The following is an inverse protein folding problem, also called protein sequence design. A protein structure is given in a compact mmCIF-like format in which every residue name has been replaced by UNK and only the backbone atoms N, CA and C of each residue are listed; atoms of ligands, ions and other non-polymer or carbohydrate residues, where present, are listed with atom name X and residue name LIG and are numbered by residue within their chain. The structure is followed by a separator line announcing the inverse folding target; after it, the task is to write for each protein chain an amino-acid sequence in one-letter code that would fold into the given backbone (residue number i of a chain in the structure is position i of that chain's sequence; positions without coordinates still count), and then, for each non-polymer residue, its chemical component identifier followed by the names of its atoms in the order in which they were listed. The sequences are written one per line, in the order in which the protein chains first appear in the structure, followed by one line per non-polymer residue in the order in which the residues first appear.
data_IF_289886076227
#
_entry.id   IF_289886076227
#
_cell.length_a   1.000
_cell.length_b   1.000
_cell.length_c   1.000
_cell.angle_alpha   90.00
_cell.angle_beta   90.00
_cell.angle_gamma   90.00
#
_symmetry.space_group_name_H-M   'P 1'
#
loop_
_entity.id
_entity.type
_entity.pdbx_description
1 polymer ?
#
# COMPACT_ATOMS: atom_id res chain seq x y z
N UNK A 1 5.59 9.63 -14.96
CA UNK A 1 6.44 9.46 -13.67
C UNK A 1 7.53 9.19 -14.27
N UNK A 2 8.43 10.27 -13.68
CA UNK A 2 10.02 9.73 -13.58
C UNK A 2 10.00 8.23 -13.37
N UNK A 3 11.02 7.98 -13.99
CA UNK A 3 11.46 6.49 -13.90
C UNK A 3 11.56 5.82 -12.48
N UNK A 4 12.02 6.85 -11.92
CA UNK A 4 12.67 6.68 -10.05
C UNK A 4 11.25 6.70 -9.21
N UNK A 5 10.32 7.42 -9.03
CA UNK A 5 9.37 7.22 -8.66
C UNK A 5 8.63 5.80 -8.90
N UNK A 6 8.17 5.27 -10.25
CA UNK A 6 7.94 4.72 -10.34
C UNK A 6 8.74 2.95 -9.78
N UNK A 7 10.11 2.50 -10.13
CA UNK A 7 10.93 1.88 -9.10
C UNK A 7 10.75 1.97 -7.59
N UNK A 8 10.40 3.62 -7.19
CA UNK A 8 10.71 3.09 -5.68
C UNK A 8 9.46 2.27 -5.61
N UNK A 9 7.87 2.80 -6.00
CA UNK A 9 6.82 2.88 -5.68
C UNK A 9 6.34 1.49 -6.13
N UNK A 10 7.03 0.48 -7.13
CA UNK A 10 7.11 -0.75 -7.39
C UNK A 10 7.93 -1.76 -5.69
N UNK A 11 8.83 -1.33 -6.16
CA UNK A 11 9.58 -1.60 -4.57
C UNK A 11 9.10 -1.40 -3.27
N UNK A 12 8.31 -0.29 -3.14
CA UNK A 12 7.44 -0.34 -2.06
C UNK A 12 6.02 -1.43 -1.96
N UNK A 13 5.21 -1.65 -3.45
CA UNK A 13 4.19 -2.31 -3.20
C UNK A 13 4.74 -4.40 -3.31
N UNK A 14 5.72 -4.36 -4.08
CA UNK A 14 6.11 -5.77 -3.51
C UNK A 14 7.06 -5.80 -2.27
N UNK A 15 7.24 -4.85 -1.23
CA UNK A 15 7.60 -5.02 0.38
C UNK A 15 6.66 -5.10 1.35
N UNK A 16 5.69 -4.27 0.79
CA UNK A 16 3.94 -4.42 1.63
C UNK A 16 3.29 -5.71 1.13
N UNK A 17 3.39 -6.51 0.30
CA UNK A 17 3.00 -7.97 -0.19
C UNK A 17 3.77 -9.29 0.51
N UNK A 18 5.65 -8.80 0.15
CA UNK A 18 6.61 -9.73 0.35
C UNK A 18 6.73 -10.11 2.33
N UNK A 19 6.50 -8.84 2.95
CA UNK A 19 7.16 -8.83 4.56
C UNK A 19 5.95 -9.38 5.21
N UNK A 20 4.66 -9.46 4.86
CA UNK A 20 4.13 -11.46 5.47
C UNK A 20 4.05 -12.68 5.42
N UNK A 21 4.62 -12.67 3.82
CA UNK A 21 4.96 -13.71 3.37
C UNK A 21 5.86 -14.47 3.73
N UNK A 22 7.21 -13.69 3.96
CA UNK A 22 8.63 -13.87 4.81
C UNK A 22 8.07 -14.31 5.72
N UNK A 23 7.12 -13.14 6.69
CA UNK A 23 7.29 -13.53 8.07
C UNK A 23 6.80 -15.00 8.42
N UNK A 24 5.88 -15.22 7.46
CA UNK A 24 4.71 -16.76 7.82
C UNK A 24 5.92 -17.75 7.28
N UNK A 25 6.59 -17.59 6.13
CA UNK A 25 7.39 -18.73 6.03
C UNK A 25 8.59 -18.84 6.86
N UNK A 26 9.15 -18.09 7.75
CA UNK A 26 9.93 -17.79 8.76
C UNK A 26 9.15 -18.24 10.33
N UNK A 27 7.82 -18.05 10.72
CA UNK A 27 7.66 -17.87 11.83
C UNK A 27 6.46 -19.42 11.76
N UNK A 28 5.72 -19.72 10.50
CA UNK A 28 5.33 -20.44 10.67
C UNK A 28 3.51 -20.15 11.47
N UNK A 29 3.21 -21.69 12.32
CA UNK A 29 2.53 -21.40 13.10
C UNK A 29 2.60 -20.54 14.30
N UNK A 30 3.63 -19.89 14.61
CA UNK A 30 4.44 -18.93 15.06
C UNK A 30 4.20 -17.65 14.96
N UNK A 31 3.51 -17.41 13.79
CA UNK A 31 3.59 -15.68 13.00
C UNK A 31 2.65 -15.74 13.94
N UNK A 32 2.31 -13.71 13.75
CA UNK A 32 1.48 -12.74 14.87
C UNK A 32 0.33 -13.45 14.46
N UNK A 33 -0.86 -13.27 14.88
CA UNK A 33 -1.90 -13.42 14.68
C UNK A 33 -2.78 -12.55 13.27
N UNK A 34 -2.48 -11.17 13.27
CA UNK A 34 -2.52 -11.02 12.00
C UNK A 34 -2.05 -11.34 10.47
N UNK A 35 -0.70 -12.17 10.33
CA UNK A 35 -0.87 -12.75 9.61
C UNK A 35 -1.00 -14.56 9.82
N UNK A 36 -1.48 -15.05 11.12
CA UNK A 36 -2.66 -15.94 10.75
C UNK A 36 -4.06 -15.94 9.88
N UNK A 37 -4.22 -14.67 10.38
CA UNK A 37 -5.79 -14.31 9.72
C UNK A 37 -5.47 -14.43 8.39
N UNK A 38 -4.51 -14.28 7.91
CA UNK A 38 -4.65 -14.44 6.20
C UNK A 38 -3.83 -15.48 5.75
N UNK A 39 -3.41 -16.18 6.34
CA UNK A 39 -2.81 -17.62 5.90
C UNK A 39 -2.85 -18.27 4.70
N UNK A 40 -4.60 -18.50 4.55
CA UNK A 40 -5.26 -19.09 3.43
C UNK A 40 -4.60 -18.17 2.43
N UNK A 41 -4.39 -16.76 2.19
CA UNK A 41 -3.95 -16.29 0.88
C UNK A 41 -2.41 -15.97 0.82
N UNK A 42 -1.65 -16.45 2.08
CA UNK A 42 -0.42 -16.50 1.66
C UNK A 42 -0.25 -18.22 1.24
N UNK A 43 -0.99 -19.02 1.51
CA UNK A 43 -0.64 -20.35 1.18
C UNK A 43 -0.85 -20.37 -0.35
N UNK A 44 -1.97 -19.57 -0.82
CA UNK A 44 -2.27 -19.92 -2.18
C UNK A 44 -0.89 -18.72 -2.99
N UNK A 45 -0.33 -17.87 -2.59
CA UNK A 45 0.75 -17.23 -3.40
C UNK A 45 2.10 -17.93 -3.04
N UNK A 46 2.34 -18.72 -1.67
CA UNK A 46 2.96 -19.71 -2.02
C UNK A 46 2.90 -20.89 -2.77
N UNK A 47 2.10 -21.42 -2.93
CA UNK A 47 1.84 -22.90 -3.77
C UNK A 47 2.16 -21.91 -4.71
N UNK A 48 1.61 -20.80 -5.38
CA UNK A 48 1.69 -20.52 -6.85
C UNK A 48 3.09 -20.15 -7.38
N UNK A 49 3.97 -19.79 -5.97
CA UNK A 49 5.78 -19.49 -6.27
C UNK A 49 6.18 -21.23 -6.46
N UNK A 50 5.67 -22.15 -6.15
CA UNK A 50 6.01 -23.77 -5.81
C UNK A 50 5.78 -24.04 -7.42
N UNK A 51 4.48 -23.83 -8.02
CA UNK A 51 4.31 -23.95 -9.34
C UNK A 51 5.27 -23.25 -10.77
N UNK A 52 5.41 -21.97 -10.25
CA UNK A 52 6.64 -21.17 -10.87
C UNK A 52 7.80 -21.65 -11.28
N UNK A 53 8.24 -22.10 -9.83
CA UNK A 53 9.77 -22.19 -9.49
C UNK A 53 10.18 -23.42 -9.13
N UNK A 54 9.79 -24.81 -9.30
CA UNK A 54 9.36 -25.54 -8.78
C UNK A 54 11.00 -26.78 -7.77
N UNK A 55 11.79 -26.30 -8.45
CA UNK A 55 13.11 -26.77 -8.32
C UNK A 55 13.58 -25.34 -6.56
N UNK A 56 12.83 -24.75 -6.20
CA UNK A 56 13.29 -23.67 -5.39
C UNK A 56 12.43 -23.54 -3.88
N UNK A 57 13.03 -23.63 -2.67
CA UNK A 57 12.13 -23.43 -1.92
C UNK A 57 11.61 -21.99 -1.78
N UNK A 58 10.29 -21.83 -1.14
CA UNK A 58 9.87 -20.77 -0.66
C UNK A 58 10.45 -19.31 -0.35
N UNK A 59 11.10 -20.17 0.86
CA UNK A 59 12.31 -19.15 1.20
C UNK A 59 13.07 -18.40 0.52
N UNK A 60 13.55 -18.82 -0.62
CA UNK A 60 14.52 -18.41 -1.54
C UNK A 60 13.92 -17.98 -2.72
N UNK A 61 12.48 -18.21 -3.01
CA UNK A 61 11.73 -17.27 -4.38
C UNK A 61 11.57 -16.15 -3.30
N UNK A 62 10.64 -16.20 -2.41
CA UNK A 62 10.15 -14.44 -1.91
C UNK A 62 11.67 -13.95 -1.64
N UNK A 63 12.61 -14.64 -1.18
CA UNK A 63 13.76 -13.60 -0.24
C UNK A 63 14.52 -13.04 -1.83
N UNK A 64 14.54 -13.23 -2.77
CA UNK A 64 15.13 -13.10 -3.99
C UNK A 64 14.17 -11.71 -4.44
N UNK A 65 12.88 -11.90 -4.32
CA UNK A 65 11.83 -10.43 -4.44
C UNK A 65 12.67 -9.26 -3.76
N UNK A 66 13.44 -9.52 -2.98
CA UNK A 66 13.52 -8.11 -2.03
C UNK A 66 14.88 -7.53 -2.32
N UNK A 67 15.30 -7.65 -3.45
CA UNK A 67 16.38 -6.50 -4.52
C UNK A 67 15.70 -6.07 -5.03
N UNK A 68 14.50 -6.10 -5.70
CA UNK A 68 13.94 -5.06 -6.90
C UNK A 68 13.58 -3.81 -5.32
N UNK A 69 12.79 -4.35 -4.34
CA UNK A 69 12.50 -3.23 -3.21
C UNK A 69 14.10 -2.73 -2.68
N UNK A 70 15.08 -3.15 -2.79
CA UNK A 70 16.71 -2.14 -2.19
C UNK A 70 16.95 -1.56 -3.29
N UNK A 71 16.91 -1.99 -4.48
CA UNK A 71 17.24 -0.77 -6.06
C UNK A 71 16.08 0.02 -5.72
N UNK A 72 14.53 -0.01 -5.29
CA UNK A 72 13.77 1.35 -5.11
C UNK A 72 14.11 2.01 -4.38
N UNK A 73 14.43 1.67 -3.16
CA UNK A 73 15.21 2.36 -1.73
C UNK A 73 16.36 3.18 -2.74
N UNK A 74 17.52 3.01 -2.56
CA UNK A 74 18.56 3.02 -3.37
C UNK A 74 18.96 4.18 -4.38
N UNK A 75 17.60 4.14 -5.27
CA UNK A 75 17.21 4.90 -6.31
C UNK A 75 16.50 6.42 -5.95
N UNK A 76 15.62 5.88 -5.09
CA UNK A 76 14.65 6.75 -4.47
C UNK A 76 15.80 7.91 -3.36
N UNK A 77 16.23 7.09 -3.17
CA UNK A 77 17.40 7.71 -1.91
C UNK A 77 18.08 8.77 -2.79
N UNK A 78 19.01 7.91 -3.38
CA UNK A 78 19.81 8.81 -4.78
C UNK A 78 18.81 9.99 -5.40
N UNK A 79 17.76 9.93 -5.93
CA UNK A 79 16.89 10.43 -6.52
C UNK A 79 16.42 12.36 -5.24
N UNK A 80 16.01 11.57 -3.94
CA UNK A 80 15.74 12.44 -3.27
C UNK A 80 16.78 13.98 -3.05
N UNK A 81 18.05 13.23 -2.86
CA UNK A 81 19.69 13.74 -2.57
C UNK A 81 19.81 14.60 -3.87
N UNK A 82 19.19 14.34 -5.50
CA UNK A 82 19.50 14.88 -6.44
C UNK A 82 18.21 15.89 -6.29
N UNK A 83 16.81 15.58 -6.02
CA UNK A 83 16.26 17.03 -5.49
C UNK A 83 16.01 18.48 -4.80
N UNK A 84 17.47 17.44 -3.76
CA UNK A 84 17.76 18.53 -2.29
C UNK A 84 16.92 18.37 -1.56
N UNK A 85 16.14 17.68 -1.46
CA UNK A 85 15.15 16.97 -0.33
C UNK A 85 16.14 16.47 0.85
N UNK A 86 16.95 15.50 0.22
CA UNK A 86 18.74 15.72 1.72
C UNK A 86 19.77 16.78 1.13
N UNK A 87 19.40 17.29 2.12
CA UNK A 87 20.23 18.43 1.83
C UNK A 87 22.32 17.93 1.92
N UNK A 88 22.31 19.54 1.71
CA UNK A 88 24.00 19.22 1.23
C UNK A 88 24.78 18.73 2.81
N UNK A 89 24.46 19.57 3.78
CA UNK A 89 25.22 19.62 5.06
C UNK A 89 24.89 18.04 5.40
N UNK A 90 24.05 17.14 5.33
CA UNK A 90 23.70 16.01 5.39
C UNK A 90 24.58 14.78 4.18
N UNK A 91 25.55 15.33 3.52
CA UNK A 91 25.99 14.90 2.67
C UNK A 91 26.81 13.25 2.85
N UNK A 92 27.57 13.58 4.21
CA UNK A 92 28.31 12.66 4.66
C UNK A 92 27.76 11.01 5.20
N UNK A 93 26.34 11.78 6.05
CA UNK A 93 25.15 10.61 6.46
C UNK A 93 24.98 10.10 5.43
N UNK A 94 24.21 10.67 4.57
CA UNK A 94 23.55 10.09 3.14
C UNK A 94 24.04 9.57 2.33
N UNK A 95 25.61 9.49 2.41
CA UNK A 95 26.69 8.38 1.39
C UNK A 95 26.65 7.02 2.53
N UNK A 96 27.12 7.16 3.87
CA UNK A 96 26.99 6.30 4.65
C UNK A 96 25.61 5.60 4.56
N UNK A 97 25.11 5.87 4.67
CA UNK A 97 23.38 5.52 4.62
C UNK A 97 23.25 4.66 2.65
N UNK A 98 23.65 5.06 1.77
CA UNK A 98 23.81 4.71 0.37
C UNK A 98 24.22 3.03 0.03
N UNK A 99 25.93 3.63 1.08
CA UNK A 99 26.77 2.26 1.57
C UNK A 99 26.16 0.99 2.04
N UNK A 100 25.24 1.26 3.08
CA UNK A 100 24.68 0.56 4.20
C UNK A 100 23.48 -0.17 3.35
N UNK A 101 22.34 0.62 2.25
CA UNK A 101 22.03 -0.17 1.72
C UNK A 101 22.40 -1.05 0.15
N UNK A 102 23.66 -0.62 -0.16
CA UNK A 102 24.25 -1.36 -1.11
C UNK A 102 24.79 -2.71 -0.26
N UNK A 103 25.86 -2.84 0.53
CA UNK A 103 26.05 -3.61 1.42
C UNK A 103 25.23 -4.38 2.23
N UNK A 104 23.39 -4.39 2.83
CA UNK A 104 22.28 -4.76 2.89
C UNK A 104 21.94 -5.81 1.58
N UNK A 105 21.41 -4.81 0.34
CA UNK A 105 21.11 -5.84 -1.01
C UNK A 105 22.32 -6.69 -1.60
N UNK A 106 23.70 -6.92 -0.97
CA UNK A 106 24.94 -7.89 -1.57
C UNK A 106 24.65 -8.79 -0.19
N UNK A 107 24.09 -8.37 1.08
CA UNK A 107 24.07 -9.58 1.80
C UNK A 107 22.72 -10.19 1.07
N UNK A 108 21.56 -9.75 0.87
CA UNK A 108 20.23 -10.90 0.75
C UNK A 108 20.46 -11.52 -0.30
N UNK A 109 21.29 -10.85 -1.76
CA UNK A 109 22.17 -11.55 -2.70
C UNK A 109 22.89 -12.91 -2.73
N UNK A 110 23.34 -12.72 -0.92
CA UNK A 110 24.19 -14.11 -1.02
C UNK A 110 23.25 -14.69 -0.10
N UNK A 111 22.36 -14.29 0.86
CA UNK A 111 21.47 -15.07 1.33
C UNK A 111 20.27 -16.18 0.32
N UNK A 112 20.22 -15.33 -0.30
CA UNK A 112 19.04 -15.77 -1.44
C UNK A 112 19.07 -16.40 -2.83
N UNK A 113 20.11 -15.94 -3.54
CA UNK A 113 20.66 -16.47 -4.62
C UNK A 113 21.61 -16.93 -4.63
N UNK A 114 23.13 -16.59 -4.08
CA UNK A 114 24.16 -17.69 -3.54
C UNK A 114 23.80 -18.56 -2.26
N UNK A 115 23.37 -18.86 -1.50
CA UNK A 115 22.69 -19.69 -0.89
C UNK A 115 22.19 -20.97 -1.76
N UNK A 116 21.43 -20.85 -1.99
CA UNK A 116 20.97 -22.08 -3.09
C UNK A 116 21.67 -22.89 -4.11
N UNK A 117 22.69 -22.33 -4.30
CA UNK A 117 23.69 -23.08 -4.91
C UNK A 117 24.94 -23.87 -4.10
N UNK A 118 25.50 -22.83 -3.15
CA UNK A 118 26.51 -23.30 -1.83
C UNK A 118 26.22 -23.57 -0.54
N UNK A 119 24.75 -23.55 -0.49
CA UNK A 119 24.08 -23.96 0.89
C UNK A 119 24.02 -23.30 2.16
N UNK A 120 23.67 -23.84 3.43
CA UNK A 120 23.61 -22.68 4.23
C UNK A 120 24.40 -21.59 5.08
N UNK A 121 25.94 -21.89 4.89
CA UNK A 121 27.14 -21.07 4.97
C UNK A 121 26.34 -19.71 4.09
N UNK A 122 26.55 -19.60 3.18
CA UNK A 122 26.11 -18.46 2.49
C UNK A 122 24.88 -17.96 2.76
N UNK A 123 23.80 -18.93 3.23
CA UNK A 123 22.62 -18.34 4.21
C UNK A 123 22.80 -17.43 4.68
N UNK A 124 23.61 -18.05 5.83
CA UNK A 124 24.11 -16.92 7.31
C UNK A 124 24.90 -16.44 7.46
N UNK A 125 25.65 -15.98 6.44
CA UNK A 125 27.05 -14.72 5.99
C UNK A 125 25.90 -13.53 5.36
N UNK A 126 25.24 -13.81 4.56
CA UNK A 126 24.54 -12.80 4.07
C UNK A 126 23.70 -12.55 4.58
N UNK A 127 22.67 -13.04 5.29
CA UNK A 127 21.58 -12.75 6.07
C UNK A 127 22.21 -11.90 7.79
N UNK A 128 23.00 -12.69 8.63
CA UNK A 128 23.27 -12.93 9.91
C UNK A 128 24.47 -11.55 10.17
N UNK A 129 25.28 -11.72 9.20
CA UNK A 129 26.75 -11.25 9.39
C UNK A 129 26.94 -9.76 8.51
N UNK A 130 25.51 -9.46 7.30
CA UNK A 130 25.84 -8.38 6.35
C UNK A 130 24.46 -7.72 6.64
N UNK A 131 23.38 -8.50 5.82
CA UNK A 131 22.43 -7.84 5.70
C UNK A 131 21.92 -7.11 6.97
N UNK A 132 20.86 -7.79 7.87
CA UNK A 132 21.12 -7.16 9.41
C UNK A 132 22.03 -6.45 9.96
N UNK A 133 23.12 -6.67 10.37
CA UNK A 133 23.88 -6.04 10.69
C UNK A 133 23.91 -3.83 9.80
N UNK A 134 23.71 -3.93 8.65
CA UNK A 134 23.66 -2.99 7.76
C UNK A 134 22.47 -2.23 8.07
N UNK A 135 21.30 -2.86 8.72
CA UNK A 135 20.47 -2.52 8.61
C UNK A 135 19.74 -1.89 10.12
N UNK A 136 20.56 -2.73 10.51
CA UNK A 136 20.83 -2.23 11.87
C UNK A 136 21.58 -0.72 12.27
N UNK A 137 22.73 -0.69 11.75
CA UNK A 137 23.43 0.39 11.40
C UNK A 137 22.95 1.52 10.76
N UNK A 138 21.57 1.46 10.02
CA UNK A 138 21.01 2.67 9.25
C UNK A 138 20.01 3.45 9.88
N UNK A 139 19.54 2.57 10.91
CA UNK A 139 18.77 3.02 11.89
C UNK A 139 19.20 4.61 12.80
N UNK A 140 20.69 4.42 13.21
CA UNK A 140 21.52 5.43 13.43
C UNK A 140 21.94 6.27 12.60
N UNK A 141 22.26 6.08 11.34
CA UNK A 141 21.89 7.03 10.24
C UNK A 141 20.81 7.57 10.48
N UNK A 142 19.80 7.43 9.96
CA UNK A 142 18.42 7.68 9.67
C UNK A 142 18.28 8.74 10.92
N UNK A 143 18.98 8.63 12.28
CA UNK A 143 18.50 9.43 13.56
C UNK A 143 19.31 10.92 13.28
N UNK A 144 20.64 10.66 12.77
CA UNK A 144 21.58 11.91 12.64
C UNK A 144 21.31 12.32 11.11
N UNK A 145 20.77 12.02 10.15
CA UNK A 145 20.29 12.08 8.84
C UNK A 145 18.67 13.15 9.43
N UNK A 146 18.17 12.77 9.64
CA UNK A 146 16.95 13.65 10.59
C UNK A 146 16.78 14.91 11.79
N UNK A 147 18.25 14.74 12.20
CA UNK A 147 18.34 15.96 13.09
C UNK A 147 19.39 16.98 11.90
N UNK A 148 20.07 16.35 10.87
CA UNK A 148 20.38 17.30 9.80
C UNK A 148 19.35 17.78 9.08
N UNK A 149 18.53 17.24 8.53
CA UNK A 149 17.41 17.53 7.73
C UNK A 149 16.60 18.65 8.67
N UNK A 150 16.52 18.55 9.22
CA UNK A 150 15.44 19.37 11.07
C UNK A 150 15.65 21.08 10.70
N UNK A 151 16.67 20.92 10.85
CA UNK A 151 17.56 22.18 10.89
C UNK A 151 17.19 23.10 9.44
N UNK A 152 17.00 22.87 8.88
CA UNK A 152 16.12 23.23 7.75
C UNK A 152 14.72 23.02 7.31
N UNK A 153 14.23 21.55 7.44
CA UNK A 153 13.06 21.21 6.91
C UNK A 153 12.71 20.07 8.49
N UNK A 154 11.93 20.76 9.21
CA UNK A 154 11.95 20.81 10.71
C UNK A 154 10.86 19.17 10.23
N UNK A 155 9.59 19.21 9.68
CA UNK A 155 8.87 18.30 9.32
C UNK A 155 9.81 17.36 8.57
N UNK A 156 10.13 17.24 7.66
CA UNK A 156 10.96 16.16 7.03
C UNK A 156 12.08 15.72 7.93
N UNK A 157 12.77 16.18 8.73
CA UNK A 157 13.54 16.02 9.83
C UNK A 157 13.04 15.18 10.42
N UNK A 158 11.77 15.36 11.25
CA UNK A 158 10.83 14.91 12.08
C UNK A 158 10.51 13.62 11.16
N UNK A 159 10.35 13.22 10.24
CA UNK A 159 10.27 12.36 9.67
C UNK A 159 11.25 10.87 9.50
N UNK A 160 12.49 11.50 9.26
CA UNK A 160 13.40 10.66 9.31
C UNK A 160 13.98 10.32 11.05
N UNK A 161 13.49 10.78 11.75
CA UNK A 161 13.94 11.01 13.22
C UNK A 161 12.91 9.64 13.63
N UNK A 162 11.44 9.67 13.06
CA UNK A 162 10.51 8.53 13.81
C UNK A 162 10.96 7.38 13.23
N UNK A 163 11.79 7.33 11.74
CA UNK A 163 11.54 5.94 11.17
C UNK A 163 12.62 4.80 11.66
N UNK A 164 13.30 5.21 12.56
CA UNK A 164 14.44 3.81 13.22
C UNK A 164 12.51 3.65 14.35
N UNK A 165 12.10 4.09 14.45
CA UNK A 165 10.62 3.54 15.61
C UNK A 165 9.73 2.74 14.92
N UNK A 166 9.35 3.13 13.31
CA UNK A 166 8.62 2.75 12.36
C UNK A 166 9.52 1.22 12.13
N UNK A 167 10.81 1.43 11.44
CA UNK A 167 11.46 -0.08 11.16
C UNK A 167 11.16 -0.94 12.45
N UNK A 168 12.02 -0.52 13.92
CA UNK A 168 11.74 -1.59 15.28
C UNK A 168 10.01 -2.30 15.30
N UNK A 169 8.82 -1.25 15.13
CA UNK A 169 7.75 -1.84 15.24
C UNK A 169 7.70 -2.74 14.42
N UNK A 170 7.77 -2.55 13.01
CA UNK A 170 7.11 -3.24 12.06
C UNK A 170 8.45 -4.68 12.10
N UNK A 171 9.31 -4.58 12.83
CA UNK A 171 10.37 -6.05 12.75
C UNK A 171 9.36 -6.70 13.60
N UNK A 172 9.02 -6.28 15.04
CA UNK A 172 8.39 -6.60 16.15
C UNK A 172 6.89 -6.94 15.54
N UNK A 173 6.34 -6.22 14.68
CA UNK A 173 4.68 -6.75 14.14
C UNK A 173 5.08 -8.00 13.12
N UNK A 174 5.83 -8.10 12.23
CA UNK A 174 5.77 -9.33 11.82
C UNK A 174 7.18 -9.98 11.51
N UNK A 175 7.83 -9.96 13.25
CA UNK A 175 8.74 -11.06 13.73
C UNK A 175 9.45 -11.49 13.05
N UNK A 176 9.96 -10.45 11.93
CA UNK A 176 11.03 -11.02 10.93
C UNK A 176 11.68 -9.98 10.32
N UNK A 177 13.35 -10.17 10.37
CA UNK A 177 14.44 -9.34 10.02
C UNK A 177 15.14 -9.86 8.79
N UNK A 178 15.56 -8.94 8.29
CA UNK A 178 15.39 -8.02 8.08
C UNK A 178 14.75 -6.93 7.60
N UNK A 179 13.82 -7.89 6.80
CA UNK A 179 12.87 -7.57 5.96
C UNK A 179 11.41 -6.42 6.08
N UNK A 180 10.86 -6.72 7.46
CA UNK A 180 10.32 -5.75 8.20
C UNK A 180 10.45 -4.62 8.70
N UNK A 181 11.79 -4.25 8.55
CA UNK A 181 12.27 -3.28 9.02
C UNK A 181 12.62 -2.15 7.85
N UNK A 182 12.39 -2.91 6.50
CA UNK A 182 12.87 -2.04 5.08
C UNK A 182 11.70 -1.55 4.94
N UNK A 183 10.24 -2.05 5.15
CA UNK A 183 9.06 -1.69 4.47
C UNK A 183 9.00 0.50 5.30
N UNK A 184 8.49 0.57 6.35
CA UNK A 184 8.91 1.95 6.45
C UNK A 184 9.50 2.88 5.48
N UNK A 185 10.86 2.58 5.68
CA UNK A 185 11.83 3.08 4.61
C UNK A 185 11.40 3.36 3.16
N UNK A 186 10.66 2.14 2.61
CA UNK A 186 10.24 2.07 1.54
C UNK A 186 8.81 2.69 1.43
N UNK A 187 8.51 3.04 2.19
CA UNK A 187 7.23 3.51 1.97
C UNK A 187 7.20 5.12 2.50
N UNK A 188 8.12 5.88 3.51
CA UNK A 188 8.89 7.03 3.70
C UNK A 188 9.10 7.64 2.32
N UNK A 189 10.32 6.75 1.68
CA UNK A 189 11.34 7.41 0.37
C UNK A 189 9.72 7.69 -0.84
N UNK A 190 9.23 6.52 -1.04
CA UNK A 190 7.88 6.43 -1.99
C UNK A 190 7.08 7.55 -1.91
N UNK A 191 6.86 7.82 -0.52
CA UNK A 191 5.77 9.08 -0.23
C UNK A 191 6.39 10.42 -0.33
N UNK A 192 7.56 10.38 0.08
CA UNK A 192 8.31 11.71 -0.30
C UNK A 192 8.67 12.02 -1.94
N UNK A 193 9.08 10.97 -2.85
CA UNK A 193 9.12 11.19 -4.39
C UNK A 193 8.02 11.64 -4.81
N UNK A 194 6.72 11.03 -4.35
CA UNK A 194 5.19 10.87 -4.74
C UNK A 194 4.94 12.48 -4.73
N UNK A 195 5.56 13.30 -2.98
CA UNK A 195 5.09 14.23 -3.12
C UNK A 195 5.51 15.45 -3.95
N UNK A 196 6.78 14.86 -4.70
CA UNK A 196 8.23 16.18 -5.10
C UNK A 196 7.91 16.56 -6.78
N UNK A 197 8.35 16.80 -7.26
CA UNK A 197 8.86 17.41 -8.65
C UNK A 197 8.72 16.09 -9.61
N UNK A 198 9.42 14.93 -9.27
CA UNK A 198 9.77 13.92 -10.05
C UNK A 198 8.25 13.21 -10.27
N UNK A 199 7.08 13.50 -9.62
CA UNK A 199 5.70 12.66 -9.95
C UNK A 199 4.84 14.17 -10.34
N UNK A 200 5.28 14.60 -11.62
CA UNK A 200 4.48 16.15 -12.00
C UNK A 200 3.34 15.67 -12.05
N UNK A 201 2.45 14.68 -12.74
CA UNK A 201 1.32 14.19 -12.57
C UNK A 201 0.05 14.13 -11.47
N UNK A 202 1.19 13.97 -10.09
CA UNK A 202 0.52 14.16 -8.83
C UNK A 202 0.45 15.44 -8.54
N UNK A 203 1.41 16.46 -8.96
CA UNK A 203 1.09 17.95 -9.15
C UNK A 203 0.35 18.42 -9.22
N UNK A 204 -0.24 18.00 -10.77
CA UNK A 204 -1.20 17.93 -11.37
C UNK A 204 -2.45 17.43 -10.73
N UNK A 205 -2.63 16.94 -10.58
CA UNK A 205 -3.86 15.83 -9.89
C UNK A 205 -4.01 17.03 -8.39
N UNK A 206 -3.25 17.47 -7.74
CA UNK A 206 -3.07 18.12 -6.58
C UNK A 206 -3.70 19.52 -6.73
N UNK A 207 -3.16 20.12 -8.31
CA UNK A 207 -3.64 21.59 -8.35
C UNK A 207 -5.39 21.22 -8.87
N UNK A 208 -5.81 20.03 -9.71
CA UNK A 208 -7.35 20.00 -10.14
C UNK A 208 -7.51 20.05 -8.50
N UNK A 209 -7.69 19.07 -7.27
CA UNK A 209 -7.97 19.01 -5.95
C UNK A 209 -8.17 20.72 -5.60
N UNK A 210 -7.31 21.17 -5.90
CA UNK A 210 -7.20 22.33 -5.36
C UNK A 210 -8.29 23.32 -6.09
N UNK A 211 -8.64 22.93 -7.40
CA UNK A 211 -9.74 23.90 -8.39
C UNK A 211 -11.37 23.26 -8.11
N UNK A 212 -10.83 22.29 -7.36
CA UNK A 212 -12.55 21.58 -6.56
C UNK A 212 -12.61 21.42 -5.26
N UNK A 213 -12.07 22.68 -4.82
CA UNK A 213 -11.94 22.44 -3.02
C UNK A 213 -13.27 23.59 -2.75
N UNK A 214 -13.99 24.47 -3.96
CA UNK A 214 -15.11 24.88 -3.63
C UNK A 214 -16.15 24.10 -2.90
N UNK A 215 -16.52 24.82 -2.15
CA UNK A 215 -18.09 24.28 -1.10
C UNK A 215 -19.05 23.43 -2.42
N UNK A 216 -19.45 24.66 -3.37
CA UNK A 216 -20.26 24.01 -4.82
C UNK A 216 -19.93 22.74 -5.17
N UNK A 217 -18.33 22.34 -5.58
CA UNK A 217 -17.73 21.49 -6.20
C UNK A 217 -17.78 20.41 -5.29
N UNK A 218 -17.25 20.34 -4.23
CA UNK A 218 -17.64 19.04 -2.89
C UNK A 218 -18.74 18.75 -3.06
N UNK A 219 -20.12 19.77 -2.65
CA UNK A 219 -21.35 19.33 -2.86
C UNK A 219 -21.74 18.54 -4.02
N UNK A 220 -21.32 18.93 -5.37
CA UNK A 220 -21.64 18.41 -6.20
C UNK A 220 -21.17 16.70 -6.66
N UNK A 221 -19.34 16.85 -6.22
CA UNK A 221 -19.08 15.66 -6.16
C UNK A 221 -19.31 14.60 -5.11
N UNK A 222 -20.28 15.23 -3.96
CA UNK A 222 -20.72 14.37 -2.87
C UNK A 222 -22.26 13.92 -3.43
N UNK A 223 -23.31 14.73 -4.12
CA UNK A 223 -24.21 14.02 -4.26
C UNK A 223 -24.23 13.14 -5.94
N UNK A 224 -22.98 13.09 -6.63
CA UNK A 224 -22.92 12.42 -7.81
C UNK A 224 -22.38 11.02 -6.87
N UNK A 225 -21.65 11.06 -5.61
CA UNK A 225 -20.83 9.84 -4.86
C UNK A 225 -22.33 9.26 -4.22
N UNK A 226 -23.46 9.71 -3.76
CA UNK A 226 -24.32 9.68 -2.98
C UNK A 226 -25.87 8.29 -4.25
N UNK A 227 -25.93 9.17 -5.55
CA UNK A 227 -26.42 8.76 -6.39
C UNK A 227 -26.12 6.99 -6.89
N UNK A 228 -24.34 7.35 -7.06
CA UNK A 228 -23.59 6.01 -7.39
C UNK A 228 -23.82 4.94 -6.28
N UNK A 229 -24.06 5.48 -4.88
CA UNK A 229 -24.42 4.89 -3.96
C UNK A 229 -25.89 4.34 -4.16
N UNK A 230 -26.76 4.86 -4.33
CA UNK A 230 -28.16 4.60 -4.06
C UNK A 230 -28.15 3.87 -5.27
N UNK A 231 -28.11 4.11 -6.53
CA UNK A 231 -28.11 2.74 -7.67
C UNK A 231 -27.76 1.89 -7.28
N UNK A 232 -26.51 1.78 -6.53
CA UNK A 232 -25.72 0.27 -6.22
C UNK A 232 -27.10 -0.72 -5.35
N UNK A 233 -27.21 0.25 -4.29
CA UNK A 233 -28.41 -0.03 -3.36
C UNK A 233 -29.81 -0.71 -3.59
N UNK A 234 -30.08 0.13 -5.00
CA UNK A 234 -31.22 -0.52 -5.79
C UNK A 234 -31.14 -1.47 -6.41
N UNK A 235 -30.19 -1.38 -7.29
CA UNK A 235 -29.84 -3.08 -7.58
C UNK A 235 -29.61 -4.08 -6.91
N UNK A 236 -28.93 -3.87 -5.61
CA UNK A 236 -28.88 -5.10 -4.64
C UNK A 236 -30.09 -4.98 -3.67
N UNK A 237 -30.87 -4.38 -3.63
CA UNK A 237 -32.53 -4.98 -3.43
C UNK A 237 -33.62 -5.28 -4.26
N UNK A 238 -33.08 -5.55 -5.45
CA UNK A 238 -33.44 -6.55 -6.85
C UNK A 238 -32.90 -7.91 -6.99
N UNK A 239 -31.97 -8.42 -6.04
CA UNK A 239 -31.44 -9.39 -5.85
C UNK A 239 -32.45 -10.38 -5.16
N UNK A 240 -32.50 -11.28 -6.43
CA UNK A 240 -33.71 -12.63 -5.77
C UNK A 240 -33.36 -13.55 -4.23
N UNK A 241 -33.85 -13.05 -3.24
CA UNK A 241 -33.41 -14.10 -2.05
C UNK A 241 -34.49 -14.98 -1.90
N UNK A 242 -34.40 -16.13 -1.48
CA UNK A 242 -34.99 -17.05 -0.84
C UNK A 242 -35.76 -16.89 0.04
N UNK A 243 -36.72 -16.92 0.63
CA UNK A 243 -37.44 -16.76 1.83
C UNK A 243 -36.90 -17.16 2.74
N UNK A 244 -36.28 -16.41 3.64
CA UNK A 244 -35.98 -16.98 4.88
C UNK A 244 -34.64 -16.99 5.05
N UNK A 245 -33.67 -16.69 3.70
CA UNK A 245 -32.19 -16.24 4.00
C UNK A 245 -32.01 -15.00 3.83
N UNK A 246 -30.90 -14.45 4.82
CA UNK A 246 -29.75 -12.94 3.92
C UNK A 246 -28.92 -13.59 3.54
N UNK A 247 -28.65 -12.54 2.61
CA UNK A 247 -27.62 -12.25 1.55
C UNK A 247 -26.58 -11.99 2.80
N UNK A 248 -25.43 -13.20 2.01
CA UNK A 248 -23.91 -13.02 2.21
C UNK A 248 -23.78 -12.22 2.10
N UNK A 249 -22.33 -11.73 2.99
CA UNK A 249 -21.81 -10.71 3.03
C UNK A 249 -21.29 -10.62 1.22
N UNK A 250 -21.47 -9.39 0.96
CA UNK A 250 -20.68 -9.34 -0.67
C UNK A 250 -18.69 -9.26 -0.69
N UNK A 251 -18.38 -9.59 -1.82
CA UNK A 251 -16.72 -9.94 -1.93
C UNK A 251 -16.48 -9.02 -1.53
N UNK A 252 -16.46 -7.52 -1.96
CA UNK A 252 -16.42 -6.43 -2.18
C UNK A 252 -16.18 -5.54 -0.37
N UNK A 253 -16.66 -6.55 0.73
CA UNK A 253 -16.37 -6.32 2.25
C UNK A 253 -15.67 -7.56 2.46
N UNK A 254 -15.19 -8.54 1.78
CA UNK A 254 -14.24 -9.38 2.53
C UNK A 254 -12.83 -9.55 1.87
N UNK A 255 -12.47 -8.81 2.98
CA UNK A 255 -11.03 -9.06 2.67
C UNK A 255 -10.06 -10.08 3.09
N UNK A 256 -9.43 -10.47 2.09
CA UNK A 256 -8.72 -11.80 1.96
C UNK A 256 -9.68 -13.33 2.00
N UNK A 257 -10.82 -12.68 0.74
CA UNK A 257 -11.43 -13.55 0.33
C UNK A 257 -10.72 -14.75 -0.30
N UNK A 258 -11.84 -16.40 0.06
CA UNK A 258 -11.09 -17.74 -0.62
C UNK A 258 -12.17 -17.84 -2.00
N UNK A 259 -12.09 -19.47 -2.35
CA UNK A 259 -12.75 -19.96 -3.76
C UNK A 259 -14.09 -20.05 -2.68
N UNK A 260 -13.99 -20.82 -1.84
CA UNK A 260 -15.15 -20.80 -0.58
C UNK A 260 -15.96 -19.68 -0.54
N UNK A 261 -15.32 -19.00 -0.36
CA UNK A 261 -16.43 -17.45 -0.23
C UNK A 261 -16.56 -17.15 -1.34
N UNK A 262 -16.34 -16.64 -2.39
CA UNK A 262 -16.41 -16.83 -3.43
C UNK A 262 -18.08 -17.93 -4.33
N UNK A 263 -17.65 -18.89 -3.92
CA UNK A 263 -18.69 -20.13 -4.32
C UNK A 263 -19.62 -19.74 -3.28
N UNK A 264 -19.83 -19.42 -1.96
CA UNK A 264 -20.58 -19.80 -1.07
C UNK A 264 -22.07 -17.82 -1.41
N UNK A 265 -21.24 -16.62 -2.34
CA UNK A 265 -21.90 -15.78 -2.78
C UNK A 265 -22.58 -15.66 -3.76
N UNK A 266 -22.01 -16.37 -4.60
CA UNK A 266 -22.46 -16.30 -5.86
C UNK A 266 -23.27 -17.77 -6.56
N UNK A 267 -23.05 -18.78 -5.71
CA UNK A 267 -24.49 -19.86 -5.41
C UNK A 267 -25.61 -19.24 -4.88
N UNK A 268 -25.35 -18.24 -3.75
CA UNK A 268 -26.73 -17.97 -3.08
C UNK A 268 -27.78 -16.77 -3.79
N UNK A 269 -26.45 -16.20 -4.50
CA UNK A 269 -27.41 -15.29 -5.50
C UNK A 269 -27.66 -15.85 -6.83
N UNK A 270 -27.17 -16.84 -7.07
CA UNK A 270 -27.77 -17.97 -9.02
C UNK A 270 -27.79 -16.98 -9.45
N UNK A 271 -27.86 -17.27 -11.10
CA UNK A 271 -27.92 -16.44 -12.28
C UNK A 271 -28.30 -14.82 -12.20
N UNK A 272 -29.26 -14.94 -11.81
CA UNK A 272 -30.12 -13.89 -11.74
C UNK A 272 -29.10 -12.52 -11.11
N UNK A 273 -29.28 -13.04 -9.51
CA UNK A 273 -28.14 -12.71 -8.67
C UNK A 273 -26.88 -11.94 -9.27
N UNK A 274 -26.09 -13.18 -10.08
CA UNK A 274 -24.48 -12.39 -10.45
C UNK A 274 -25.02 -11.55 -11.55
N UNK A 275 -26.01 -11.40 -12.30
CA UNK A 275 -26.02 -10.66 -13.47
C UNK A 275 -26.24 -9.08 -12.75
N UNK A 276 -27.22 -9.13 -11.66
CA UNK A 276 -27.19 -7.67 -10.95
C UNK A 276 -25.83 -7.30 -10.42
N UNK A 277 -25.26 -8.84 -9.77
CA UNK A 277 -24.10 -8.39 -8.95
C UNK A 277 -22.91 -7.26 -10.33
N UNK A 278 -22.74 -7.69 -11.53
CA UNK A 278 -22.40 -7.43 -12.83
C UNK A 278 -22.40 -5.76 -12.76
N UNK A 279 -23.91 -5.54 -12.06
CA UNK A 279 -24.24 -4.14 -12.48
C UNK A 279 -23.83 -3.24 -11.38
N UNK A 280 -23.98 -4.33 -10.31
CA UNK A 280 -23.55 -3.25 -9.04
C UNK A 280 -22.03 -2.96 -9.04
N UNK A 281 -20.94 -3.39 -9.52
CA UNK A 281 -19.45 -3.36 -10.42
C UNK A 281 -19.33 -2.61 -11.51
N UNK A 282 -20.03 -2.34 -12.03
CA UNK A 282 -20.11 -1.59 -13.14
C UNK A 282 -20.57 -0.26 -12.80
N UNK A 283 -21.02 0.22 -11.42
CA UNK A 283 -21.49 1.47 -11.32
C UNK A 283 -20.40 1.74 -9.83
N UNK A 284 -19.97 0.65 -9.41
CA UNK A 284 -18.94 0.94 -8.45
C UNK A 284 -17.78 1.38 -8.85
N UNK A 285 -17.47 0.75 -10.28
CA UNK A 285 -16.19 1.33 -10.66
C UNK A 285 -16.47 2.50 -11.10
N UNK A 286 -17.43 3.77 -10.89
CA UNK A 286 -18.27 5.18 -11.08
C UNK A 286 -17.73 5.55 -9.82
N UNK A 287 -18.55 4.90 -8.64
CA UNK A 287 -18.58 5.05 -7.48
C UNK A 287 -17.19 5.95 -6.51
N UNK A 288 -16.01 5.34 -6.73
CA UNK A 288 -14.56 5.78 -6.31
C UNK A 288 -13.76 7.18 -6.61
N UNK A 289 -14.47 7.39 -7.85
CA UNK A 289 -14.08 8.66 -8.77
C UNK A 289 -14.37 10.18 -7.89
N UNK A 290 -15.75 10.40 -8.03
CA UNK A 290 -16.41 11.24 -6.89
C UNK A 290 -16.30 11.44 -5.56
N UNK A 291 -15.92 10.41 -5.12
CA UNK A 291 -15.55 10.32 -3.85
C UNK A 291 -13.96 10.70 -3.37
N UNK A 292 -13.05 9.92 -4.10
CA UNK A 292 -11.87 10.77 -4.12
C UNK A 292 -11.59 11.80 -4.38
N UNK A 293 -12.25 12.61 -4.92
CA UNK A 293 -12.07 13.73 -5.86
C UNK A 293 -12.62 14.74 -4.35
N UNK A 294 -13.96 14.54 -3.77
CA UNK A 294 -14.58 15.27 -2.55
C UNK A 294 -13.64 15.33 -1.38
N UNK A 295 -13.37 14.26 -0.81
CA UNK A 295 -12.64 13.56 0.20
C UNK A 295 -11.19 14.50 -0.01
N UNK A 296 -10.33 14.17 -1.34
CA UNK A 296 -9.22 14.72 -1.45
C UNK A 296 -9.18 16.11 -1.28
N UNK A 297 -10.71 16.95 -2.04
CA UNK A 297 -10.67 18.15 -1.82
C UNK A 297 -10.21 19.20 -0.94
N UNK A 298 -11.06 18.40 0.07
CA UNK A 298 -11.44 18.80 1.28
C UNK A 298 -10.50 18.52 2.12
N UNK A 299 -9.57 17.42 1.70
CA UNK A 299 -8.18 17.30 2.72
C UNK A 299 -7.52 18.42 2.23
N UNK A 300 -7.66 18.52 1.41
CA UNK A 300 -6.61 19.36 0.67
C UNK A 300 -6.39 20.98 0.81
N UNK A 301 -8.11 21.59 1.08
CA UNK A 301 -7.86 22.50 1.94
C UNK A 301 -7.52 22.85 3.30
N UNK A 302 -7.84 21.45 3.96
CA UNK A 302 -7.62 21.59 4.97
C UNK A 302 -5.94 21.72 5.43
N UNK A 303 -5.31 20.51 5.12
CA UNK A 303 -3.91 20.80 4.73
C UNK A 303 -3.13 22.15 3.96
N UNK A 304 -3.75 22.27 3.55
CA UNK A 304 -3.43 24.17 3.24
C UNK A 304 -3.48 25.36 4.03
N UNK A 305 -4.66 24.94 4.76
CA UNK A 305 -4.87 25.90 5.82
C UNK A 305 -4.09 25.88 7.19
N UNK A 306 -4.00 24.38 7.37
CA UNK A 306 -3.02 23.71 8.56
C UNK A 306 -1.52 24.34 7.91
N UNK A 307 -1.11 24.71 7.22
CA UNK A 307 0.48 24.14 6.79
C UNK A 307 0.91 23.13 6.81
N UNK A 308 -0.03 22.21 6.70
CA UNK A 308 0.70 20.31 6.75
C UNK A 308 0.94 20.44 5.09
N UNK A 309 1.16 18.90 4.84
CA UNK A 309 1.94 18.34 3.59
C UNK A 309 0.11 17.85 2.45
N UNK A 310 0.36 18.79 1.97
CA UNK A 310 -1.01 18.79 0.82
C UNK A 310 -0.47 17.17 0.27
N UNK A 311 -0.13 16.44 0.34
CA UNK A 311 0.13 15.21 -0.19
C UNK A 311 -0.51 14.29 0.10
N UNK A 312 -1.26 14.32 1.12
CA UNK A 312 -2.17 13.72 2.67
C UNK A 312 -3.58 13.82 1.53
N UNK A 313 -3.49 14.49 1.19
CA UNK A 313 -4.87 14.81 0.09
C UNK A 313 -4.77 13.81 -1.08
N UNK A 314 -3.55 13.06 -1.43
CA UNK A 314 -3.68 11.83 -2.23
C UNK A 314 -3.95 10.66 -1.75
N UNK A 315 -4.00 10.15 -0.62
CA UNK A 315 -4.46 9.29 0.29
C UNK A 315 -5.27 8.58 -0.79
N UNK A 316 -6.97 9.58 -0.49
CA UNK A 316 -7.78 8.75 -1.29
C UNK A 316 -7.80 7.88 -2.93
N UNK A 317 -6.44 8.38 -3.53
CA UNK A 317 -6.23 7.91 -4.59
C UNK A 317 -6.21 6.37 -4.63
N UNK A 318 -5.30 6.34 -3.47
CA UNK A 318 -5.36 4.82 -3.44
C UNK A 318 -6.44 4.02 -3.45
N UNK A 319 -7.82 4.26 -2.49
CA UNK A 319 -8.62 3.96 -2.82
C UNK A 319 -9.21 3.45 -4.02
N UNK A 320 -9.55 4.54 -4.65
CA UNK A 320 -9.64 4.71 -6.48
C UNK A 320 -8.88 3.46 -6.98
N UNK A 321 -7.42 3.54 -6.91
CA UNK A 321 -6.93 2.66 -7.66
C UNK A 321 -7.55 1.02 -7.40
N UNK A 322 -7.37 0.84 -6.16
CA UNK A 322 -8.01 -0.13 -5.36
C UNK A 322 -8.64 -0.97 -5.55
N UNK A 323 -10.21 -0.11 -5.83
CA UNK A 323 -11.60 -0.35 -5.80
C UNK A 323 -11.89 -0.95 -7.26
N UNK A 324 -10.82 0.01 -7.99
CA UNK A 324 -10.99 -0.36 -9.73
C UNK A 324 -10.43 -1.55 -10.09
N UNK A 325 -9.52 -1.91 -9.38
CA UNK A 325 -8.46 -3.31 -9.43
C UNK A 325 -9.58 -4.28 -8.74
N UNK A 326 -9.69 -4.40 -8.08
CA UNK A 326 -10.69 -4.92 -7.22
C UNK A 326 -12.33 -5.84 -7.58
N UNK A 327 -12.90 -4.74 -8.11
CA UNK A 327 -13.72 -4.56 -8.94
C UNK A 327 -13.74 -5.35 -10.29
N UNK A 328 -12.65 -5.24 -10.67
CA UNK A 328 -12.13 -6.00 -11.71
C UNK A 328 -11.71 -7.18 -12.08
N UNK A 329 -10.70 -7.85 -10.55
CA UNK A 329 -11.34 -8.99 -10.15
C UNK A 329 -12.55 -9.51 -10.16
N UNK A 330 -13.72 -9.01 -9.55
CA UNK A 330 -14.66 -9.83 -9.05
C UNK A 330 -15.87 -9.75 -10.17
N UNK A 331 -15.55 -8.96 -11.44
CA UNK A 331 -16.05 -9.58 -13.09
C UNK A 331 -15.23 -10.77 -13.14
N UNK A 332 -13.81 -11.17 -13.65
CA UNK A 332 -13.24 -11.71 -13.34
C UNK A 332 -13.86 -13.34 -13.25
N UNK A 333 -14.34 -12.96 -11.59
CA UNK A 333 -14.46 -14.20 -10.56
C UNK A 333 -16.09 -14.56 -11.06
N UNK A 334 -16.87 -13.63 -11.67
CA UNK A 334 -18.41 -13.53 -11.95
C UNK A 334 -18.05 -14.69 -13.47
N UNK A 335 -17.65 -14.40 -14.35
CA UNK A 335 -16.90 -14.50 -15.14
C UNK A 335 -15.84 -15.98 -15.87
N UNK A 336 -15.80 -16.66 -14.23
CA UNK A 336 -14.82 -17.85 -14.21
C UNK A 336 -15.83 -19.38 -13.36
N UNK A 337 -17.09 -18.37 -12.69
CA UNK A 337 -17.72 -18.90 -12.09
C UNK A 337 -18.64 -20.36 -12.63
N UNK A 338 -18.49 -21.57 -11.72
CA UNK A 338 -18.23 -21.85 -10.48
C UNK A 338 -16.73 -22.27 -10.67
N UNK A 339 -15.84 -22.39 -11.95
CA UNK A 339 -14.66 -22.56 -11.80
C UNK A 339 -13.28 -21.30 -11.45
N UNK A 340 -13.93 -20.81 -10.35
CA UNK A 340 -12.49 -20.00 -9.73
C UNK A 340 -11.46 -20.20 -9.32
N UNK A 341 -10.21 -19.98 -10.07
CA UNK A 341 -8.95 -20.07 -9.75
C UNK A 341 -8.43 -19.66 -8.04
N UNK A 342 -7.97 -20.37 -7.25
CA UNK A 342 -7.44 -20.69 -5.89
C UNK A 342 -6.41 -18.70 -5.88
N UNK A 343 -5.63 -18.68 -6.83
CA UNK A 343 -4.98 -17.24 -7.14
C UNK A 343 -5.77 -16.15 -7.44
N UNK A 344 -6.99 -15.95 -8.33
CA UNK A 344 -7.66 -14.97 -8.51
C UNK A 344 -8.34 -14.77 -7.50
N UNK A 345 -8.94 -15.46 -6.69
CA UNK A 345 -9.93 -15.87 -5.42
C UNK A 345 -9.08 -15.03 -4.38
N UNK A 346 -8.08 -15.26 -3.72
CA UNK A 346 -6.38 -14.76 -3.24
C UNK A 346 -6.61 -13.56 -3.70
N UNK A 347 -5.80 -13.04 -4.94
CA UNK A 347 -5.75 -12.16 -4.76
C UNK A 347 -6.78 -10.69 -5.25
N UNK A 348 -8.09 -10.99 -5.70
CA UNK A 348 -9.29 -10.03 -5.06
C UNK A 348 -9.62 -9.98 -3.46
N UNK A 349 -9.27 -10.81 -2.91
CA UNK A 349 -9.36 -10.55 -1.08
C UNK A 349 -8.44 -9.92 -0.43
N UNK A 350 -6.90 -10.27 -1.39
CA UNK A 350 -5.65 -9.01 -0.99
C UNK A 350 -5.86 -7.45 -1.47
N UNK A 351 -6.44 -7.39 -2.29
CA UNK A 351 -6.63 -5.91 -3.44
C UNK A 351 -8.42 -5.34 -2.52
N UNK A 352 -8.84 -6.40 -1.67
CA UNK A 352 -10.14 -5.86 -1.12
C UNK A 352 -9.39 -5.36 0.06
N UNK A 353 -8.44 -6.45 0.79
CA UNK A 353 -8.39 -5.71 2.05
C UNK A 353 -7.34 -4.23 1.69
N UNK A 354 -6.53 -4.13 0.67
CA UNK A 354 -6.34 -2.48 0.44
C UNK A 354 -7.08 -1.57 0.28
N UNK A 355 -8.28 -1.82 -0.72
CA UNK A 355 -9.25 -0.82 -0.72
C UNK A 355 -9.91 -0.58 0.56
N UNK A 356 -10.17 -1.57 1.58
CA UNK A 356 -10.56 -0.94 2.77
C UNK A 356 -9.56 -0.33 3.57
N UNK A 357 -8.53 -0.47 3.58
CA UNK A 357 -7.76 0.00 4.63
C UNK A 357 -7.32 1.43 4.06
N UNK A 358 -7.30 1.58 2.76
CA UNK A 358 -7.33 3.33 2.31
C UNK A 358 -8.52 3.67 2.30
N UNK A 359 -9.80 3.14 2.07
CA UNK A 359 -11.22 3.72 2.32
C UNK A 359 -11.21 4.32 4.21
N UNK A 360 -10.99 3.74 4.87
CA UNK A 360 -10.91 3.85 6.23
C UNK A 360 -10.04 5.21 6.92
N UNK A 361 -9.06 5.02 5.90
CA UNK A 361 -7.62 5.90 6.28
C UNK A 361 -7.98 7.16 5.21
N UNK A 362 -8.87 6.97 4.55
CA UNK A 362 -9.66 8.10 4.06
C UNK A 362 -10.51 9.14 4.14
N UNK A 363 -11.50 8.00 5.12
CA UNK A 363 -12.54 8.46 6.08
C UNK A 363 -12.02 9.04 7.12
N UNK A 364 -10.78 8.56 7.82
CA UNK A 364 -10.63 9.32 9.40
C UNK A 364 -10.10 10.57 8.49
N UNK A 365 -9.44 11.07 7.46
CA UNK A 365 -8.73 12.25 7.10
C UNK A 365 -9.49 13.14 6.54
N UNK A 366 -10.93 12.61 6.61
CA UNK A 366 -12.04 13.66 5.92
C UNK A 366 -12.97 13.73 7.28
N UNK A 367 -12.81 13.59 8.27
CA UNK A 367 -13.46 13.39 9.89
C UNK A 367 -12.21 14.58 10.39
N UNK A 368 -10.98 14.32 10.49
CA UNK A 368 -10.46 15.49 10.71
C UNK A 368 -10.26 16.80 9.70
N UNK A 369 -10.33 16.50 8.79
CA UNK A 369 -9.85 17.88 7.84
C UNK A 369 -11.71 18.72 8.27
N UNK A 370 -13.10 17.90 8.10
CA UNK A 370 -13.77 18.27 8.64
C UNK A 370 -13.88 19.34 9.55
N UNK A 371 -13.94 18.55 10.86
CA UNK A 371 -13.46 18.89 12.08
C UNK A 371 -12.15 19.86 12.07
N UNK A 372 -11.11 19.97 11.71
CA UNK A 372 -10.16 20.78 11.50
C UNK A 372 -10.59 22.11 11.24
N UNK A 373 -10.84 22.13 9.90
CA UNK A 373 -12.08 23.13 9.14
C UNK A 373 -12.77 24.38 9.55
N UNK A 374 -13.30 23.37 11.09
CA UNK A 374 -14.13 24.03 11.57
C UNK A 374 -13.82 24.77 12.75
N UNK A 375 -12.39 25.09 12.64
CA UNK A 375 -11.79 25.64 13.58
C UNK A 375 -10.53 26.46 12.76
N UNK A 376 -10.04 26.54 12.09
CA UNK A 376 -9.76 27.81 10.84
C UNK A 376 -10.49 28.57 10.83
N UNK A 377 -10.94 29.40 11.11
CA UNK A 377 -11.94 30.96 10.44
C UNK A 377 -11.08 30.62 9.23
N UNK A 378 -12.14 30.84 8.22
CA UNK A 378 -11.65 30.73 6.69
C UNK A 378 -10.81 32.29 6.44
N UNK A 379 -9.69 32.61 6.58
CA UNK A 379 -8.69 33.15 5.96
C UNK A 379 -9.20 33.07 4.64
N UNK A 380 -9.23 33.97 3.80
CA UNK A 380 -8.90 34.25 2.10
C UNK A 380 -7.64 33.34 1.85
N UNK A 381 -7.73 32.28 1.28
CA UNK A 381 -6.71 31.99 0.65
C UNK A 381 -6.23 32.41 -0.55
N UNK A 382 -5.25 33.28 -0.10
CA UNK A 382 -4.42 33.53 -1.31
C UNK A 382 -3.90 33.00 -2.05
N UNK A 383 -4.98 32.73 -3.75
CA UNK A 383 -3.69 31.68 -4.82
C UNK A 383 -2.57 31.66 -5.50
#
# INVERSE_FOLDING_TARGET
MKLSVILSLVGTILCIFLAPIQSYIWNGDHSPTAILNIRSNLKTFLDLGKILFPKSSEYYIFGKLFLPVYAGILYGLYRLHAIRRISESSERIYRVLMVLFCIAAFGNSLAYWAAEFWGEIFRTIGFRWIEAPAIFLSLACFIFLGNSIGKKDKLLGISFLLLPIFMIGSTFFFRYLPHGAILPVSLLISGLLLSSSEAPWLIKLRTLLLHLSSNRSIFLLVLAALVCAGAMQLLERMIPISEGNNLPVKMDFRPFSTVDDALTVFTAYGRTGMLLYFWIDMVDMIFPIPLFLAIGAITFRFCAEAGLTTSLSLIPLGFLVFDLLENSIILLVIFEFPNITPVIAALGGTITAYKLGFLFASFFLFVISLVGLSFFRVGKIDP
#
